data_IF_338082854897
#
_entry.id   IF_338082854897
#
_cell.length_a   1.000
_cell.length_b   1.000
_cell.length_c   1.000
_cell.angle_alpha   90.00
_cell.angle_beta   90.00
_cell.angle_gamma   90.00
#
_symmetry.space_group_name_H-M   'P 1'
#
loop_
_entity.id
_entity.type
_entity.pdbx_description
1 polymer ?
#
# COMPACT_ATOMS: atom_id res chain seq x y z
N UNK A 1 -13.94 -4.55 25.64
CA UNK A 1 -12.55 -4.13 25.52
C UNK A 1 -13.08 -3.28 23.95
N UNK A 2 -12.86 -1.50 24.25
CA UNK A 2 -12.73 -1.05 23.41
C UNK A 2 -11.64 -1.16 22.11
N UNK A 3 -11.76 -1.61 21.69
CA UNK A 3 -10.43 -1.63 20.01
C UNK A 3 -10.78 0.22 19.48
N UNK A 4 -9.55 0.68 19.69
CA UNK A 4 -9.44 1.90 19.58
C UNK A 4 -9.92 2.13 17.90
N UNK A 5 -10.96 3.13 17.78
CA UNK A 5 -11.55 3.84 16.59
C UNK A 5 -10.62 3.87 15.44
N UNK A 6 -11.03 2.68 14.79
CA UNK A 6 -9.83 2.94 13.10
C UNK A 6 -10.74 4.23 12.82
N UNK A 7 -11.81 4.87 12.52
CA UNK A 7 -11.94 5.76 11.99
C UNK A 7 -10.65 7.16 12.81
N UNK A 8 -10.37 7.05 13.46
CA UNK A 8 -9.09 8.37 13.81
C UNK A 8 -8.13 7.82 13.38
N UNK A 9 -7.77 6.95 12.85
CA UNK A 9 -6.49 6.95 12.47
C UNK A 9 -6.32 6.32 10.69
N UNK A 10 -7.71 6.94 10.09
CA UNK A 10 -8.01 6.27 8.74
C UNK A 10 -7.13 7.70 7.22
N UNK A 11 -6.42 6.25 6.63
CA UNK A 11 -5.72 7.17 5.74
C UNK A 11 -5.62 6.83 4.19
N UNK A 12 -5.84 7.79 3.34
CA UNK A 12 -5.85 7.44 1.23
C UNK A 12 -4.54 7.56 0.96
N UNK A 13 -4.03 6.05 0.75
CA UNK A 13 -2.82 6.24 0.02
C UNK A 13 -3.34 6.06 -1.87
N UNK A 14 -3.32 7.65 -2.56
CA UNK A 14 -3.45 7.17 -4.09
C UNK A 14 -2.34 6.55 -4.50
N UNK A 15 -2.54 5.88 -5.27
CA UNK A 15 -1.65 4.84 -6.09
C UNK A 15 -1.32 5.38 -7.67
N UNK A 16 0.14 5.98 -7.73
CA UNK A 16 0.49 6.76 -8.70
C UNK A 16 0.92 6.25 -10.15
N UNK A 17 0.58 4.83 -10.06
CA UNK A 17 0.10 3.76 -10.90
C UNK A 17 -1.29 4.49 -11.69
N UNK A 18 -2.21 4.94 -11.58
CA UNK A 18 -3.24 5.68 -12.39
C UNK A 18 -3.04 6.81 -12.81
N UNK A 19 -1.28 7.44 -12.28
CA UNK A 19 -1.27 8.93 -12.40
C UNK A 19 -1.30 9.38 -14.22
N UNK A 20 -0.55 10.19 -14.33
CA UNK A 20 0.14 10.78 -16.27
C UNK A 20 1.84 10.64 -15.58
N UNK A 21 2.09 9.45 -15.99
CA UNK A 21 3.60 9.32 -15.98
C UNK A 21 4.27 10.61 -16.93
N UNK A 22 3.28 10.83 -17.78
CA UNK A 22 4.77 12.16 -18.32
C UNK A 22 4.64 13.70 -17.64
N UNK A 23 3.92 13.38 -16.43
CA UNK A 23 3.52 14.53 -15.40
C UNK A 23 4.11 14.06 -13.65
N UNK A 24 4.76 13.10 -13.74
CA UNK A 24 4.73 12.45 -12.57
C UNK A 24 4.56 13.09 -11.16
N UNK A 25 6.04 14.23 -11.58
CA UNK A 25 6.08 15.49 -10.30
C UNK A 25 4.84 16.12 -10.33
N UNK A 26 4.39 16.69 -11.02
CA UNK A 26 3.00 17.38 -10.75
C UNK A 26 1.98 16.74 -10.42
N UNK A 27 1.62 15.33 -10.82
CA UNK A 27 0.97 14.42 -10.27
C UNK A 27 0.53 14.38 -8.45
N UNK A 28 1.86 14.13 -8.22
CA UNK A 28 2.53 14.12 -6.66
C UNK A 28 2.21 15.18 -6.14
N UNK A 29 2.42 16.58 -6.31
CA UNK A 29 1.90 17.60 -5.66
C UNK A 29 0.57 18.00 -6.24
N UNK A 30 -0.07 17.29 -6.84
CA UNK A 30 -1.76 17.72 -6.45
C UNK A 30 -2.30 16.72 -6.31
N UNK A 31 -1.79 15.49 -6.01
CA UNK A 31 -2.84 14.66 -5.06
C UNK A 31 -2.26 14.93 -3.38
N UNK A 32 -1.08 15.74 -3.02
CA UNK A 32 -0.46 16.12 -1.75
C UNK A 32 -1.12 17.09 -1.46
N UNK A 33 -1.42 18.12 -2.09
CA UNK A 33 -2.65 19.40 -2.35
C UNK A 33 -3.98 19.13 -1.78
N UNK A 34 -4.45 17.94 -2.62
CA UNK A 34 -5.46 17.51 -2.29
C UNK A 34 -5.78 16.92 -0.88
N UNK A 35 -4.73 16.47 -0.17
CA UNK A 35 -4.61 15.72 1.16
C UNK A 35 -5.01 14.33 1.17
N UNK A 36 -3.79 13.87 0.69
CA UNK A 36 -3.74 12.51 0.25
C UNK A 36 -2.55 12.30 1.98
N UNK A 37 -2.27 11.04 2.55
CA UNK A 37 -2.17 10.68 3.64
C UNK A 37 -0.55 9.82 3.23
N UNK A 38 -0.32 8.96 1.90
CA UNK A 38 0.48 8.35 1.41
C UNK A 38 1.05 8.71 0.23
N UNK A 39 1.70 8.44 -0.42
CA UNK A 39 1.95 8.25 -2.01
C UNK A 39 2.05 6.65 -2.34
N UNK A 40 1.00 6.51 -2.83
CA UNK A 40 1.59 4.73 -2.47
C UNK A 40 2.24 4.67 -4.59
N UNK A 41 2.81 3.76 -4.28
CA UNK A 41 3.96 3.38 -5.05
C UNK A 41 4.52 1.84 -5.66
N UNK A 42 3.84 2.14 -6.77
CA UNK A 42 3.85 0.15 -6.97
C UNK A 42 4.59 -0.13 -7.97
N UNK A 43 5.61 -0.75 -7.93
CA UNK A 43 6.98 -1.22 -8.34
C UNK A 43 6.78 -2.43 -9.07
N UNK A 44 6.91 -3.12 -10.40
CA UNK A 44 6.84 -4.03 -11.20
C UNK A 44 8.13 -4.00 -12.40
N UNK A 45 8.28 -5.54 -11.94
CA UNK A 45 9.28 -6.17 -13.20
C UNK A 45 9.09 -7.24 -14.25
N UNK A 46 8.35 -7.27 -14.27
CA UNK A 46 7.76 -8.07 -15.20
C UNK A 46 7.95 -9.78 -15.45
N UNK A 47 8.51 -10.10 -13.90
CA UNK A 47 8.33 -11.30 -13.40
C UNK A 47 7.54 -11.79 -12.30
N UNK A 48 7.52 -11.64 -11.80
CA UNK A 48 6.82 -11.77 -10.31
C UNK A 48 5.64 -11.26 -11.15
N UNK A 49 4.72 -9.61 -11.45
CA UNK A 49 3.94 -9.57 -12.13
C UNK A 49 4.26 -9.43 -13.71
N UNK A 50 2.55 -9.32 -14.50
CA UNK A 50 2.81 -9.16 -16.16
C UNK A 50 3.03 -7.52 -16.53
N UNK A 51 3.70 -7.10 -15.51
CA UNK A 51 3.47 -5.48 -15.98
C UNK A 51 4.87 -5.21 -15.47
N UNK A 52 5.60 -3.87 -16.31
CA UNK A 52 6.42 -2.86 -16.00
C UNK A 52 5.97 -1.62 -15.80
N UNK A 53 6.81 -1.09 -14.01
CA UNK A 53 6.74 0.33 -14.41
C UNK A 53 7.52 1.18 -13.66
N UNK A 54 8.09 1.34 -12.74
CA UNK A 54 9.51 2.21 -12.27
C UNK A 54 9.97 2.05 -11.27
N UNK A 55 11.30 2.00 -11.23
CA UNK A 55 12.45 1.88 -10.61
C UNK A 55 12.90 3.22 -9.19
N UNK A 56 13.89 2.90 -8.47
CA UNK A 56 14.85 3.68 -7.75
C UNK A 56 15.01 5.32 -8.23
N UNK A 57 15.21 5.45 -9.66
CA UNK A 57 15.84 6.80 -10.27
C UNK A 57 14.30 7.53 -10.36
N UNK A 58 13.50 7.15 -11.29
CA UNK A 58 12.05 7.28 -10.74
C UNK A 58 11.67 7.99 -9.55
N UNK A 59 11.91 7.21 -8.20
CA UNK A 59 11.19 7.25 -6.78
C UNK A 59 12.45 8.49 -6.48
N UNK A 60 13.53 8.75 -6.59
CA UNK A 60 14.49 10.06 -6.35
C UNK A 60 14.00 11.24 -7.00
N UNK A 61 13.37 10.73 -8.23
CA UNK A 61 13.04 12.30 -8.79
C UNK A 61 11.80 12.73 -8.39
N UNK A 62 10.67 11.76 -7.77
CA UNK A 62 9.75 12.36 -7.21
C UNK A 62 9.70 12.92 -5.79
N UNK A 63 10.63 12.42 -5.04
CA UNK A 63 10.88 12.81 -3.48
C UNK A 63 10.57 14.03 -3.34
N UNK A 64 11.42 15.03 -3.80
CA UNK A 64 11.27 16.35 -3.65
C UNK A 64 10.30 17.05 -4.18
N UNK A 65 8.81 16.40 -4.32
CA UNK A 65 7.90 16.77 -4.74
C UNK A 65 6.77 17.12 -3.37
N UNK A 66 7.02 16.22 -2.50
CA UNK A 66 5.88 15.87 -1.38
C UNK A 66 6.58 15.38 -0.47
N UNK A 67 6.86 16.43 1.22
CA UNK A 67 6.78 15.51 2.39
C UNK A 67 5.79 14.47 2.90
N UNK A 68 5.20 13.81 2.15
CA UNK A 68 4.34 12.59 2.70
C UNK A 68 5.05 11.06 2.19
N UNK A 69 4.39 10.73 3.15
CA UNK A 69 5.55 9.04 3.19
C UNK A 69 5.28 8.59 1.45
N UNK A 70 6.38 8.43 1.50
CA UNK A 70 6.40 7.09 0.17
C UNK A 70 5.83 5.84 1.09
N UNK A 71 4.93 5.47 0.43
CA UNK A 71 4.67 3.52 0.67
C UNK A 71 5.22 3.18 -0.43
N UNK A 72 5.97 2.73 -0.54
CA UNK A 72 6.66 1.35 -1.66
C UNK A 72 6.48 0.08 -1.96
N UNK A 73 5.34 -0.20 -2.46
CA UNK A 73 5.27 -1.70 -3.46
C UNK A 73 5.60 -2.58 -3.74
N UNK A 74 6.57 -3.17 -3.72
CA UNK A 74 7.39 -4.11 -4.10
C UNK A 74 6.49 -5.34 -5.08
N UNK A 75 6.20 -5.02 -5.94
CA UNK A 75 5.82 -6.60 -6.59
C UNK A 75 6.68 -6.51 -7.93
N UNK A 76 7.96 -7.12 -7.26
CA UNK A 76 9.20 -7.75 -7.84
C UNK A 76 10.16 -9.22 -7.22
N UNK A 77 10.66 -9.85 -7.94
CA UNK A 77 11.17 -10.95 -7.65
C UNK A 77 12.69 -11.26 -8.45
N UNK A 78 14.01 -11.22 -7.41
CA UNK A 78 13.83 -11.07 -5.96
C UNK A 78 13.84 -9.53 -5.63
N UNK A 79 13.21 -9.25 -4.27
CA UNK A 79 12.89 -7.71 -3.79
C UNK A 79 14.28 -7.48 -3.05
N UNK A 80 14.99 -8.22 -2.39
CA UNK A 80 16.04 -8.29 -1.10
C UNK A 80 17.34 -7.46 -2.02
N UNK A 81 17.61 -8.35 -2.54
CA UNK A 81 19.05 -6.93 -3.30
C UNK A 81 18.89 -5.71 -3.77
N UNK A 82 17.50 -4.85 -3.98
CA UNK A 82 17.19 -3.83 -4.17
C UNK A 82 17.11 -2.74 -2.85
N UNK A 83 16.60 -3.53 -1.90
CA UNK A 83 15.80 -2.95 -0.60
C UNK A 83 16.63 -1.40 -0.40
N UNK A 84 17.57 -1.41 -0.49
CA UNK A 84 18.71 -0.26 -0.07
C UNK A 84 18.23 0.36 -0.80
N UNK A 85 18.06 0.32 -2.01
CA UNK A 85 18.16 1.48 -3.15
C UNK A 85 16.51 1.69 -3.26
N UNK A 86 16.02 1.12 -2.97
CA UNK A 86 14.26 1.67 -3.04
C UNK A 86 14.42 2.89 -1.40
N UNK A 87 15.14 2.37 -0.47
CA UNK A 87 15.03 3.06 0.96
C UNK A 87 16.33 4.51 0.61
N UNK A 88 17.33 4.66 -0.66
CA UNK A 88 18.02 5.33 -0.51
C UNK A 88 17.40 6.82 -1.56
N UNK A 89 16.42 6.04 -2.52
CA UNK A 89 15.08 6.71 -3.30
C UNK A 89 14.38 7.89 -2.56
N UNK A 90 14.30 7.19 -1.72
CA UNK A 90 13.21 8.22 -0.81
C UNK A 90 11.90 7.46 -0.13
N UNK A 91 11.98 5.93 -0.06
CA UNK A 91 11.31 5.17 0.17
C UNK A 91 11.04 5.06 2.18
N UNK A 92 9.92 5.47 2.56
CA UNK A 92 9.64 5.42 3.74
C UNK A 92 8.98 4.20 4.72
N UNK A 93 8.63 3.73 3.86
CA UNK A 93 7.77 2.46 3.99
C UNK A 93 8.30 1.42 2.97
N UNK A 94 8.97 -0.23 3.20
CA UNK A 94 8.78 -0.88 1.86
C UNK A 94 8.28 -1.69 2.09
N UNK A 95 7.31 -2.13 1.27
CA UNK A 95 6.41 -3.28 1.38
C UNK A 95 7.27 -4.42 0.55
N UNK A 96 7.45 -5.50 1.03
CA UNK A 96 7.62 -6.55 0.12
C UNK A 96 6.45 -8.18 -0.24
N UNK A 97 6.52 -8.74 -1.03
CA UNK A 97 5.62 -10.07 -0.90
C UNK A 97 5.61 -11.02 -0.51
N UNK A 98 5.54 -11.45 0.14
CA UNK A 98 5.65 -13.18 0.90
C UNK A 98 5.66 -13.79 0.12
N UNK A 99 4.87 -13.91 -1.02
CA UNK A 99 5.19 -14.51 -1.96
C UNK A 99 6.79 -14.66 -2.67
N UNK A 100 7.22 -13.58 -2.75
CA UNK A 100 8.32 -12.89 -3.82
C UNK A 100 9.60 -13.40 -2.94
N UNK A 101 9.50 -13.28 -1.78
CA UNK A 101 10.68 -14.03 -0.65
C UNK A 101 10.82 -14.83 -0.20
N UNK A 102 11.66 -15.73 -0.67
CA UNK A 102 12.39 -17.28 0.13
C UNK A 102 12.69 -16.93 1.81
N UNK A 103 13.24 -15.69 1.93
CA UNK A 103 13.88 -15.34 3.63
C UNK A 103 12.91 -14.23 4.05
N UNK A 104 11.77 -13.85 4.02
CA UNK A 104 10.81 -12.71 4.39
C UNK A 104 11.15 -12.31 6.02
N UNK A 105 11.23 -12.91 6.80
CA UNK A 105 11.93 -12.64 8.28
C UNK A 105 13.32 -12.12 7.73
N UNK A 106 14.31 -12.14 7.29
CA UNK A 106 15.46 -11.36 6.89
C UNK A 106 15.64 -10.22 6.02
N UNK A 107 14.39 -9.56 5.29
CA UNK A 107 14.42 -8.84 4.51
C UNK A 107 13.53 -7.62 5.15
N UNK A 108 12.23 -8.46 6.56
CA UNK A 108 12.00 -7.38 7.15
C UNK A 108 12.54 -6.68 7.94
N UNK A 109 13.58 -7.71 8.78
CA UNK A 109 14.73 -6.99 9.62
C UNK A 109 15.33 -6.16 9.03
N UNK A 110 15.98 -6.24 7.13
CA UNK A 110 17.06 -5.72 6.87
C UNK A 110 16.31 -3.90 6.70
N UNK A 111 15.39 -4.35 6.16
CA UNK A 111 14.24 -2.62 5.90
C UNK A 111 14.29 -2.47 7.44
N UNK A 112 14.04 -2.39 8.59
CA UNK A 112 14.33 -2.30 9.53
C UNK A 112 15.59 -1.23 9.74
N UNK A 113 16.67 -2.41 10.17
CA UNK A 113 18.19 -1.86 10.04
C UNK A 113 18.46 -1.05 9.13
N UNK A 114 18.27 0.02 8.38
CA UNK A 114 18.44 0.88 7.64
C UNK A 114 17.45 1.93 7.66
N UNK A 115 16.36 1.63 8.99
CA UNK A 115 15.70 2.57 9.20
C UNK A 115 14.56 3.45 8.41
N UNK A 116 13.61 2.29 8.22
CA UNK A 116 12.37 2.19 7.37
C UNK A 116 11.41 1.30 7.60
N UNK A 117 10.67 1.81 7.86
CA UNK A 117 9.35 0.65 8.15
C UNK A 117 9.18 -0.60 6.76
N UNK A 118 9.23 -1.78 7.84
CA UNK A 118 9.01 -2.63 7.07
C UNK A 118 7.17 -3.27 6.59
N UNK A 119 7.01 -3.46 5.62
CA UNK A 119 5.67 -3.67 5.28
C UNK A 119 5.77 -5.21 4.28
N UNK A 120 4.67 -6.31 4.62
CA UNK A 120 4.26 -7.02 4.05
C UNK A 120 3.02 -7.25 3.29
N UNK A 121 3.10 -7.66 2.04
CA UNK A 121 2.03 -7.88 1.19
C UNK A 121 1.51 -9.17 0.70
N UNK A 122 0.11 -9.60 0.64
CA UNK A 122 -0.03 -10.68 0.40
C UNK A 122 -1.45 -10.94 -0.67
N UNK A 123 -1.20 -12.08 -1.60
CA UNK A 123 -2.36 -11.91 -2.49
C UNK A 123 -3.33 -12.50 -2.15
N UNK A 124 -4.27 -12.40 -2.83
CA UNK A 124 -5.65 -13.05 -2.51
C UNK A 124 -5.73 -14.31 -2.52
N UNK A 125 -4.63 -15.37 -2.71
CA UNK A 125 -4.59 -16.95 -2.88
C UNK A 125 -3.88 -16.77 -1.10
N UNK A 126 -3.25 -16.40 -0.90
CA UNK A 126 -2.11 -16.69 0.63
C UNK A 126 -2.67 -16.59 1.59
N UNK A 127 -2.83 -17.17 2.33
CA UNK A 127 -3.20 -17.18 3.88
C UNK A 127 -2.36 -16.45 4.61
N UNK A 128 -3.75 -15.63 5.97
CA UNK A 128 -3.02 -14.62 6.84
C UNK A 128 -1.90 -15.57 7.69
N UNK A 129 -1.92 -16.52 7.92
CA UNK A 129 -1.18 -17.13 8.95
C UNK A 129 0.13 -17.20 8.53
N UNK A 130 0.46 -16.72 7.27
CA UNK A 130 2.01 -16.32 6.99
C UNK A 130 2.61 -15.19 7.49
N UNK A 131 1.71 -14.51 8.37
CA UNK A 131 2.47 -13.06 9.21
C UNK A 131 2.72 -13.72 10.43
N UNK A 132 2.15 -14.93 11.16
CA UNK A 132 1.87 -15.44 12.00
C UNK A 132 3.42 -15.13 12.88
N UNK A 133 4.55 -15.64 12.35
CA UNK A 133 6.09 -15.86 13.10
C UNK A 133 7.15 -14.67 12.53
N UNK A 134 6.32 -13.10 11.73
CA UNK A 134 6.97 -12.04 11.74
C UNK A 134 6.32 -10.92 12.23
N UNK A 135 4.84 -10.86 12.75
CA UNK A 135 4.41 -9.87 12.90
C UNK A 135 4.84 -8.82 13.81
N UNK A 136 5.75 -9.17 14.56
CA UNK A 136 6.68 -8.18 15.75
C UNK A 136 7.45 -7.39 14.65
N UNK A 137 7.79 -7.65 13.73
CA UNK A 137 9.03 -6.99 12.47
C UNK A 137 8.01 -6.28 11.76
N UNK A 138 6.86 -5.89 11.72
CA UNK A 138 6.37 -5.61 10.34
C UNK A 138 5.54 -3.88 11.30
N UNK A 139 5.34 -3.09 10.38
CA UNK A 139 5.04 -1.47 10.51
C UNK A 139 3.73 -1.69 9.87
N UNK A 140 3.32 -2.47 8.97
CA UNK A 140 2.43 -2.20 7.88
C UNK A 140 2.37 -4.14 7.55
N UNK A 141 0.54 -3.93 7.17
CA UNK A 141 0.19 -5.60 6.19
C UNK A 141 -0.69 -5.12 5.04
N UNK A 142 -0.16 -5.38 4.11
CA UNK A 142 -0.94 -5.02 2.85
C UNK A 142 -1.56 -6.48 2.09
N UNK A 143 -3.11 -6.16 2.33
CA UNK A 143 -4.03 -7.20 1.76
C UNK A 143 -4.33 -6.79 -0.06
N UNK A 144 -3.56 -7.68 -0.69
CA UNK A 144 -4.38 -7.35 -1.98
C UNK A 144 -5.64 -8.09 -2.49
N UNK A 145 -6.33 -6.98 -2.60
CA UNK A 145 -8.35 -7.13 -3.16
C UNK A 145 -8.13 -7.28 -4.35
N UNK A 146 -7.17 -7.47 -4.78
CA UNK A 146 -7.38 -7.74 -6.82
C UNK A 146 -5.75 -8.76 -6.85
N UNK A 147 -5.46 -8.96 -8.16
CA UNK A 147 -4.55 -9.97 -8.54
C UNK A 147 -3.68 -8.89 -8.69
N UNK A 148 -2.13 -8.71 -8.20
CA UNK A 148 -1.25 -7.64 -8.48
C UNK A 148 -0.61 -7.55 -9.88
N UNK A 149 -0.57 -6.49 -10.61
CA UNK A 149 -0.28 -5.92 -11.77
C UNK A 149 -0.77 -5.26 -12.67
N UNK A 150 -1.80 -5.00 -12.36
CA UNK A 150 -2.53 -3.75 -13.53
C UNK A 150 -3.76 -3.39 -12.47
N UNK A 151 -4.12 -1.97 -12.44
CA UNK A 151 -4.75 -1.28 -11.71
C UNK A 151 -6.09 -0.94 -12.45
N UNK A 152 -7.52 -0.53 -11.72
CA UNK A 152 -8.81 -0.55 -12.66
C UNK A 152 -9.51 -1.63 -12.29
N UNK A 153 -9.04 -3.17 -11.58
CA UNK A 153 -9.27 -4.76 -11.37
C UNK A 153 -10.78 -4.40 -10.26
N UNK A 154 -11.50 -5.41 -10.56
CA UNK A 154 -12.65 -5.69 -9.30
C UNK A 154 -11.96 -5.84 -8.12
N UNK A 155 -13.12 -5.15 -7.21
CA UNK A 155 -12.46 -5.67 -5.12
C UNK A 155 -12.98 -7.01 -5.28
N UNK A 156 -12.33 -8.58 -5.09
CA UNK A 156 -12.19 -9.53 -4.40
C UNK A 156 -13.07 -9.40 -3.06
N UNK A 157 -14.36 -10.03 -2.81
CA UNK A 157 -14.72 -9.66 -1.70
C UNK A 157 -14.85 -10.79 -0.78
N UNK A 158 -13.95 -12.11 -1.18
CA UNK A 158 -13.66 -12.86 -0.03
C UNK A 158 -12.32 -12.16 1.04
N UNK A 159 -11.56 -11.17 0.42
CA UNK A 159 -10.36 -10.86 1.32
C UNK A 159 -10.99 -9.78 2.37
N UNK A 160 -12.13 -9.84 2.19
CA UNK A 160 -12.86 -9.06 3.64
C UNK A 160 -12.60 -9.59 4.71
N UNK A 161 -13.09 -11.08 4.32
CA UNK A 161 -12.76 -11.86 5.98
C UNK A 161 -10.78 -11.84 6.17
N UNK A 162 -10.15 -12.07 5.61
CA UNK A 162 -8.88 -11.94 5.79
C UNK A 162 -8.86 -11.11 6.34
N UNK A 163 -8.76 -9.69 6.13
CA UNK A 163 -9.03 -8.28 6.50
C UNK A 163 -9.11 -8.38 8.31
N UNK A 164 -10.40 -8.97 8.47
CA UNK A 164 -10.77 -9.13 9.57
C UNK A 164 -9.92 -10.07 10.61
N UNK A 165 -9.23 -11.30 9.88
CA UNK A 165 -8.11 -12.12 10.64
C UNK A 165 -7.28 -11.16 10.90
N UNK A 166 -6.78 -10.64 9.86
CA UNK A 166 -5.61 -9.97 10.39
C UNK A 166 -5.49 -8.95 10.97
N UNK A 167 -7.00 -7.94 11.44
CA UNK A 167 -7.05 -6.94 12.49
C UNK A 167 -7.20 -7.52 13.58
N UNK A 168 -7.75 -8.78 14.08
CA UNK A 168 -7.62 -9.50 15.26
C UNK A 168 -6.24 -9.81 15.37
N UNK A 169 -5.21 -10.64 14.61
CA UNK A 169 -3.89 -11.10 14.67
C UNK A 169 -3.36 -10.09 15.08
N UNK A 170 -3.57 -8.62 14.61
CA UNK A 170 -2.82 -7.21 14.84
C UNK A 170 -3.12 -6.61 16.18
N UNK A 171 -4.07 -7.43 16.61
CA UNK A 171 -4.72 -6.78 18.16
C UNK A 171 -4.40 -4.97 18.28
N UNK A 172 -4.18 -4.78 19.42
CA UNK A 172 -3.27 -3.55 19.60
C UNK A 172 -2.32 -2.95 19.17
N UNK A 173 -1.24 -3.62 18.42
CA UNK A 173 0.11 -3.57 17.55
C UNK A 173 -0.73 -2.09 16.88
N UNK A 174 0.98 -1.27 16.91
CA UNK A 174 1.08 -0.01 15.88
C UNK A 174 1.08 -0.52 14.65
N UNK A 175 0.38 -1.50 13.79
CA UNK A 175 0.74 -2.14 12.34
C UNK A 175 -0.54 -1.04 11.63
N UNK A 176 -0.59 -0.88 10.68
CA UNK A 176 -0.81 -0.61 9.62
C UNK A 176 -1.26 -1.59 8.89
N UNK A 177 -3.21 -1.44 8.70
CA UNK A 177 -3.66 -2.87 7.98
C UNK A 177 -4.15 -2.25 6.74
N UNK A 178 -3.41 -2.00 5.68
CA UNK A 178 -3.70 -1.70 4.34
C UNK A 178 -4.46 -2.33 3.31
N UNK A 179 -5.13 -1.96 2.44
CA UNK A 179 -5.75 -2.87 1.44
C UNK A 179 -5.93 -2.04 0.10
N UNK A 180 -5.25 -2.74 -0.90
CA UNK A 180 -4.98 -2.32 -2.64
C UNK A 180 -5.88 -3.49 -3.66
N UNK A 181 -6.62 -2.65 -4.18
CA UNK A 181 -7.54 -2.90 -5.17
C UNK A 181 -8.80 -2.91 -5.40
N UNK A 182 -9.26 -2.48 -6.06
CA UNK A 182 -10.88 -2.32 -6.57
C UNK A 182 -11.53 -1.34 -5.76
N UNK A 183 -10.60 -0.19 -4.85
CA UNK A 183 -11.10 0.69 -3.70
C UNK A 183 -11.91 2.03 -4.29
N UNK A 184 -13.36 2.18 -3.81
CA UNK A 184 -13.73 3.16 -4.44
C UNK A 184 -14.87 3.21 -3.45
N UNK A 185 -16.15 4.48 -3.43
CA UNK A 185 -16.56 4.84 -2.70
C UNK A 185 -17.97 3.42 -2.38
N UNK A 186 -18.25 2.66 -2.95
CA UNK A 186 -19.05 1.37 -2.92
C UNK A 186 -18.35 0.46 -1.91
N UNK A 187 -17.10 0.47 -2.05
CA UNK A 187 -15.92 -1.06 -1.65
C UNK A 187 -15.39 -0.42 -0.33
N UNK A 188 -15.26 0.71 -0.32
CA UNK A 188 -14.72 1.61 1.04
C UNK A 188 -15.20 1.09 2.20
N UNK A 189 -15.96 1.42 2.79
CA UNK A 189 -16.97 1.21 3.72
C UNK A 189 -16.93 -0.26 4.11
N UNK A 190 -17.05 -1.29 3.66
CA UNK A 190 -16.77 -2.76 4.01
C UNK A 190 -15.55 -2.68 4.48
N UNK A 191 -14.51 -2.33 3.28
CA UNK A 191 -13.05 -2.46 4.04
C UNK A 191 -12.97 -1.94 5.48
N UNK A 192 -12.85 -0.91 5.70
CA UNK A 192 -12.69 -0.04 6.70
C UNK A 192 -13.50 -0.95 8.28
N UNK A 193 -14.82 -1.07 7.47
CA UNK A 193 -15.51 -1.72 8.68
C UNK A 193 -15.15 -3.49 9.47
N UNK A 194 -14.36 -3.82 8.15
CA UNK A 194 -13.22 -5.35 8.37
C UNK A 194 -12.14 -5.21 8.90
N UNK A 195 -12.04 -3.54 9.14
CA UNK A 195 -10.66 -3.37 9.87
C UNK A 195 -9.49 -2.66 9.24
N UNK A 196 -9.68 -2.33 7.88
CA UNK A 196 -8.42 -1.75 7.62
C UNK A 196 -8.54 -0.36 7.70
N UNK A 197 -7.12 0.21 7.90
CA UNK A 197 -6.88 1.48 8.16
C UNK A 197 -6.34 2.65 7.28
N UNK A 198 -5.70 1.80 6.29
CA UNK A 198 -4.79 2.65 5.11
C UNK A 198 -5.56 1.52 3.81
N UNK A 199 -5.64 2.81 2.88
CA UNK A 199 -6.92 2.31 1.37
C UNK A 199 -5.94 2.57 0.45
N UNK A 200 -5.61 1.75 -0.13
CA UNK A 200 -5.08 2.46 -1.85
C UNK A 200 -5.78 2.16 -2.69
N UNK A 201 -6.20 3.80 -3.62
CA UNK A 201 -7.15 4.19 -4.56
C UNK A 201 -6.26 4.93 -5.48
N UNK A 202 -6.12 3.91 -6.71
CA UNK A 202 -5.47 4.04 -7.87
C UNK A 202 -6.79 4.98 -8.83
N UNK A 203 -7.69 4.52 -9.90
CA UNK A 203 -8.45 4.80 -10.80
C UNK A 203 -9.59 6.23 -9.98
N UNK A 204 -9.66 5.22 -8.74
CA UNK A 204 -11.35 5.79 -8.15
C UNK A 204 -10.59 7.29 -7.37
N UNK A 205 -9.00 7.60 -7.44
CA UNK A 205 -8.63 9.21 -7.09
C UNK A 205 -8.32 10.07 -9.03
N UNK A 206 -7.52 9.30 -9.75
CA UNK A 206 -6.54 9.83 -10.58
C UNK A 206 -7.94 10.27 -11.93
N UNK A 207 -8.94 8.91 -12.00
CA UNK A 207 -10.17 9.43 -13.25
C UNK A 207 -10.72 10.34 -13.71
N UNK A 208 -11.24 11.25 -12.21
CA UNK A 208 -12.15 12.38 -12.65
C UNK A 208 -11.44 13.53 -12.43
N UNK A 209 -10.16 13.58 -12.82
CA UNK A 209 -9.20 14.90 -12.74
C UNK A 209 -9.52 15.74 -11.51
N UNK A 210 -10.48 15.92 -10.35
CA UNK A 210 -10.50 16.56 -9.27
C UNK A 210 -10.53 15.60 -8.02
N UNK A 211 -8.94 15.95 -7.73
CA UNK A 211 -7.93 14.67 -6.71
C UNK A 211 -8.77 15.05 -5.33
N UNK A 212 -8.96 16.46 -4.89
CA UNK A 212 -9.65 17.07 -3.93
C UNK A 212 -11.21 16.17 -3.57
N UNK A 213 -11.93 16.31 -4.76
CA UNK A 213 -13.31 16.05 -4.46
C UNK A 213 -13.72 14.18 -4.27
N UNK A 214 -12.64 13.35 -5.31
CA UNK A 214 -12.26 12.71 -5.00
C UNK A 214 -12.05 11.57 -4.08
N UNK A 215 -10.63 12.24 -2.95
CA UNK A 215 -9.99 11.82 -1.60
C UNK A 215 -11.01 12.28 -0.46
N UNK A 216 -12.08 13.39 -0.66
CA UNK A 216 -12.93 14.03 -0.07
C UNK A 216 -14.24 12.79 0.11
N UNK A 217 -14.52 12.18 -1.30
CA UNK A 217 -15.88 11.31 -1.10
C UNK A 217 -15.55 9.98 -0.78
N UNK A 218 -13.92 9.43 -0.47
CA UNK A 218 -13.42 8.63 -0.14
C UNK A 218 -13.86 8.66 1.21
N UNK A 219 -12.82 9.48 1.52
CA UNK A 219 -12.98 9.68 3.35
C UNK A 219 -14.80 9.92 3.74
N UNK A 220 -15.52 10.20 3.33
CA UNK A 220 -17.07 10.24 3.58
C UNK A 220 -17.63 9.26 3.09
N UNK A 221 -17.12 8.55 2.42
CA UNK A 221 -17.78 7.24 2.12
C UNK A 221 -17.08 5.87 3.56
N UNK A 222 -16.43 6.55 3.86
CA UNK A 222 -15.36 5.29 4.72
C UNK A 222 -16.42 5.60 6.01
N UNK A 223 -17.15 6.51 6.78
CA UNK A 223 -17.64 6.50 7.77
C UNK A 223 -16.94 7.35 9.08
#
# INVERSE_FOLDING_TARGET
>A
MLFRSVAADFKIAPSILSSDFARLGDEVKAIDAAGCDYVHIDVMDGHFVPNLTFGPPIISCIRPCTDKVFDVHLMINPAQPYLQDYADAGADIITVHAEADAHLDRSLQFIRSIGKKAGISLNPGTPETVVEYVIDKVDLILVMSVNPGFGGQSFIGSQLEKIRRLRQMIGERPIDLEVDGGINTKTIGDVVAAGANVVVAGSAVFNDGDYEKSISALRAAAG
#
